data_IF_526710839721
#
_entry.id   IF_526710839721
#
_cell.length_a   1.000
_cell.length_b   1.000
_cell.length_c   1.000
_cell.angle_alpha   90.00
_cell.angle_beta   90.00
_cell.angle_gamma   90.00
#
_symmetry.space_group_name_H-M   'P 1'
#
loop_
_entity.id
_entity.type
_entity.pdbx_description
1 polymer ?
#
# COMPACT_ATOMS: atom_id res chain seq x y z
N UNK A 1 -20.68 -4.27 -20.58
CA UNK A 1 -20.10 -3.39 -19.16
C UNK A 1 -18.92 -3.22 -19.45
N UNK A 2 -19.06 -1.92 -18.93
CA UNK A 2 -17.62 -0.45 -19.06
C UNK A 2 -17.49 -0.46 -18.16
N UNK A 3 -16.19 -0.78 -17.12
CA UNK A 3 -15.51 -0.56 -15.56
C UNK A 3 -14.44 0.45 -15.95
N UNK A 4 -14.18 2.38 -15.23
CA UNK A 4 -13.30 2.90 -15.06
C UNK A 4 -12.37 2.60 -14.14
N UNK A 5 -11.64 2.05 -13.93
CA UNK A 5 -10.73 1.99 -12.62
C UNK A 5 -9.97 3.30 -12.40
N UNK A 6 -10.07 4.11 -11.62
CA UNK A 6 -9.33 4.98 -11.39
C UNK A 6 -8.19 4.86 -10.09
N UNK A 7 -7.22 4.56 -10.45
CA UNK A 7 -6.30 3.95 -9.67
C UNK A 7 -5.11 4.94 -8.87
N UNK A 8 -4.84 5.15 -7.81
CA UNK A 8 -3.43 6.39 -6.91
C UNK A 8 -2.07 5.67 -7.53
N UNK A 9 -1.75 6.55 -8.50
CA UNK A 9 -0.40 6.15 -8.84
C UNK A 9 1.02 6.27 -7.92
N UNK A 10 0.98 6.39 -6.84
CA UNK A 10 1.72 6.74 -6.14
C UNK A 10 2.43 5.89 -5.23
N UNK A 11 3.35 5.06 -5.69
CA UNK A 11 3.97 4.02 -5.46
C UNK A 11 3.06 2.42 -6.36
N UNK A 12 3.74 1.19 -5.98
CA UNK A 12 2.89 0.00 -6.43
C UNK A 12 1.63 -0.20 -5.44
N UNK A 13 1.56 0.22 -4.51
CA UNK A 13 1.00 -0.85 -3.39
C UNK A 13 -0.85 -0.34 -4.01
N UNK A 14 -1.17 0.62 -4.63
CA UNK A 14 -2.47 1.03 -5.37
C UNK A 14 -2.78 0.26 -6.10
N UNK A 15 -1.71 -0.14 -6.88
CA UNK A 15 -2.00 -0.75 -8.70
C UNK A 15 -1.82 -1.81 -7.86
N UNK A 16 -1.09 -2.72 -7.31
CA UNK A 16 -0.83 -4.26 -7.15
C UNK A 16 -2.02 -4.45 -6.21
N UNK A 17 -3.12 -3.99 -5.44
CA UNK A 17 -4.44 -4.22 -5.24
C UNK A 17 -5.63 -3.98 -5.87
N UNK A 18 -5.78 -3.01 -6.95
CA UNK A 18 -6.40 -3.08 -7.84
C UNK A 18 -6.33 -3.82 -9.22
N UNK A 19 -5.64 -4.41 -9.37
CA UNK A 19 -5.33 -5.07 -10.73
C UNK A 19 -5.51 -6.71 -10.92
N UNK A 20 -5.77 -7.39 -9.39
CA UNK A 20 -6.33 -8.47 -9.70
C UNK A 20 -7.62 -8.05 -9.60
N UNK A 21 -8.47 -7.44 -9.44
CA UNK A 21 -10.23 -6.81 -9.34
C UNK A 21 -10.23 -6.66 -10.53
N UNK A 22 -9.49 -5.43 -11.96
CA UNK A 22 -9.34 -5.41 -13.12
C UNK A 22 -9.33 -6.79 -13.55
N UNK A 23 -8.30 -7.87 -13.46
CA UNK A 23 -8.05 -8.90 -14.21
C UNK A 23 -9.74 -10.12 -14.22
N UNK A 24 -10.11 -10.06 -12.74
CA UNK A 24 -11.03 -10.92 -13.15
C UNK A 24 -12.43 -10.19 -13.46
N UNK A 25 -12.49 -9.12 -13.24
CA UNK A 25 -13.90 -8.60 -13.88
C UNK A 25 -13.53 -8.15 -15.64
N UNK A 26 -12.54 -8.40 -16.24
CA UNK A 26 -12.02 -8.63 -17.63
C UNK A 26 -12.10 -10.33 -18.02
N UNK A 27 -11.86 -11.31 -17.12
CA UNK A 27 -12.07 -12.42 -17.41
C UNK A 27 -13.56 -12.98 -17.23
N UNK A 28 -14.34 -11.93 -16.85
CA UNK A 28 -15.78 -12.11 -16.55
C UNK A 28 -16.48 -11.25 -17.74
N UNK A 29 -15.89 -11.16 -18.94
CA UNK A 29 -15.87 -10.15 -20.22
C UNK A 29 -16.26 -8.38 -20.18
N UNK A 30 -16.16 -8.56 -18.85
CA UNK A 30 -16.22 -6.60 -18.38
C UNK A 30 -15.23 -5.81 -19.19
N UNK A 31 -14.92 -5.11 -19.83
CA UNK A 31 -14.59 -3.86 -20.74
C UNK A 31 -14.04 -3.05 -19.30
N UNK A 32 -12.66 -2.95 -19.23
CA UNK A 32 -12.02 -2.60 -18.02
C UNK A 32 -10.52 -1.55 -18.38
N UNK A 33 -11.08 0.03 -18.18
CA UNK A 33 -9.25 0.93 -18.36
C UNK A 33 -9.20 1.45 -17.41
N UNK A 34 -7.62 1.43 -16.99
CA UNK A 34 -7.43 1.83 -15.57
C UNK A 34 -7.10 3.34 -16.42
N UNK A 35 -7.00 4.27 -15.23
CA UNK A 35 -6.62 5.58 -14.97
C UNK A 35 -5.58 5.68 -13.84
N UNK A 36 -3.96 6.16 -14.13
CA UNK A 36 -3.54 5.94 -13.08
C UNK A 36 -1.90 7.30 -14.05
N UNK A 37 -1.21 7.24 -13.17
CA UNK A 37 0.04 7.77 -13.32
C UNK A 37 1.57 7.18 -12.60
N UNK A 38 2.73 7.83 -12.82
CA UNK A 38 4.22 7.82 -12.32
C UNK A 38 4.13 5.98 -12.54
N UNK A 39 4.96 5.50 -11.29
CA UNK A 39 5.53 3.98 -11.10
C UNK A 39 4.02 3.13 -12.01
N UNK A 40 3.05 3.58 -11.02
CA UNK A 40 1.85 2.80 -11.33
C UNK A 40 1.40 2.51 -12.97
N UNK A 41 1.16 3.42 -13.72
CA UNK A 41 0.99 3.72 -15.15
C UNK A 41 1.70 2.28 -15.91
N UNK A 42 3.60 2.66 -15.73
CA UNK A 42 4.66 1.87 -16.27
C UNK A 42 4.61 0.43 -16.13
N UNK A 43 3.87 -0.05 -14.40
CA UNK A 43 3.71 -1.23 -14.20
C UNK A 43 2.59 -2.18 -15.06
N UNK A 44 1.32 -0.97 -15.06
CA UNK A 44 -0.08 -1.73 -16.01
C UNK A 44 0.58 -1.36 -17.23
N UNK A 45 1.38 -0.92 -17.89
CA UNK A 45 1.46 -1.11 -19.19
C UNK A 45 2.31 -1.93 -19.40
N UNK A 46 3.19 -2.48 -18.65
CA UNK A 46 4.67 -4.00 -18.73
C UNK A 46 3.70 -5.17 -18.80
N UNK A 47 2.63 -5.47 -18.10
CA UNK A 47 1.77 -6.04 -18.03
C UNK A 47 0.61 -6.55 -19.00
N UNK A 48 0.42 -5.57 -19.64
CA UNK A 48 -0.54 -5.52 -21.25
C UNK A 48 -1.62 -4.59 -20.87
N UNK A 49 -2.10 -3.68 -20.11
CA UNK A 49 -3.12 -3.05 -19.86
C UNK A 49 -3.11 -1.71 -20.67
N UNK A 50 -4.08 -1.19 -21.51
CA UNK A 50 -4.62 -0.01 -22.01
C UNK A 50 -4.71 0.66 -20.29
N UNK A 51 -4.30 1.93 -20.47
CA UNK A 51 -4.22 2.62 -19.57
C UNK A 51 -4.33 4.04 -19.83
N UNK A 52 -5.13 5.05 -19.43
CA UNK A 52 -5.38 6.51 -19.31
C UNK A 52 -4.62 6.75 -18.35
N UNK A 53 -3.20 7.66 -19.54
CA UNK A 53 -2.45 8.01 -18.04
C UNK A 53 -2.71 9.60 -17.67
N UNK A 54 -3.12 9.36 -16.28
CA UNK A 54 -3.30 11.29 -15.94
C UNK A 54 -2.22 11.57 -15.30
N UNK A 55 -2.91 12.52 -14.47
CA UNK A 55 -2.21 13.69 -13.85
C UNK A 55 -2.88 13.55 -12.16
N UNK A 56 -1.69 13.53 -11.04
CA UNK A 56 -1.68 13.50 -10.03
C UNK A 56 -1.04 14.27 -9.57
N UNK A 57 -0.92 14.76 -7.97
CA UNK A 57 -0.15 15.44 -7.08
C UNK A 57 0.96 14.09 -6.80
N UNK A 58 2.27 14.87 -6.48
CA UNK A 58 3.07 13.53 -5.73
C UNK A 58 3.49 14.51 -4.15
N UNK A 59 4.24 13.58 -3.40
CA UNK A 59 4.84 14.90 -2.19
C UNK A 59 6.03 14.92 -2.62
N UNK A 60 7.01 16.17 -1.87
CA UNK A 60 8.50 16.36 -1.99
C UNK A 60 9.15 15.20 -0.62
N UNK A 61 10.33 15.25 -1.14
CA UNK A 61 11.25 13.58 -0.11
C UNK A 61 12.75 14.28 -0.26
N UNK A 62 13.37 14.46 1.01
CA UNK A 62 14.05 14.31 1.49
C UNK A 62 15.25 13.19 0.67
N UNK A 63 16.85 13.44 0.85
CA UNK A 63 17.74 12.56 0.81
C UNK A 63 17.39 11.47 1.47
N UNK A 64 17.35 11.54 2.68
CA UNK A 64 17.44 10.76 3.63
C UNK A 64 15.30 9.76 3.35
N UNK A 65 14.99 9.87 2.41
CA UNK A 65 13.22 9.41 2.24
C UNK A 65 12.78 10.28 3.53
N UNK A 66 12.80 11.03 4.15
CA UNK A 66 12.28 11.37 5.21
C UNK A 66 11.03 12.18 4.00
N UNK A 67 9.53 12.64 4.33
CA UNK A 67 8.51 13.23 3.09
C UNK A 67 8.86 14.57 4.20
N UNK A 68 8.55 15.24 3.49
CA UNK A 68 8.69 16.90 3.09
C UNK A 68 7.20 17.71 3.11
N UNK A 69 6.33 18.09 3.78
CA UNK A 69 5.22 18.31 3.19
C UNK A 69 5.60 19.99 3.43
N UNK A 70 6.03 20.79 3.88
CA UNK A 70 6.41 21.75 4.08
C UNK A 70 6.98 22.37 2.66
N UNK A 71 8.52 21.49 2.42
CA UNK A 71 8.81 21.22 0.22
C UNK A 71 7.61 21.41 -0.55
N UNK A 72 7.11 20.20 -0.41
CA UNK A 72 5.26 19.89 -0.95
C UNK A 72 5.06 20.73 -1.24
N UNK A 73 4.80 22.05 -0.37
CA UNK A 73 3.89 23.00 -0.69
C UNK A 73 4.07 24.48 -0.95
N UNK A 74 5.72 24.46 -0.24
CA UNK A 74 6.75 25.83 -0.85
C UNK A 74 7.28 25.97 -1.80
N UNK A 75 7.77 24.48 -2.66
CA UNK A 75 8.16 24.46 -4.17
C UNK A 75 7.46 25.21 -4.84
N UNK A 76 8.20 25.51 -6.31
CA UNK A 76 7.11 26.19 -7.16
C UNK A 76 6.87 25.02 -7.86
N UNK A 77 5.67 24.80 -8.41
CA UNK A 77 4.83 25.91 -7.83
C UNK A 77 3.55 25.47 -6.80
N UNK A 78 3.67 26.14 -5.45
CA UNK A 78 3.32 26.28 -4.48
C UNK A 78 1.57 25.51 -4.40
N UNK A 79 0.94 26.30 -2.99
CA UNK A 79 -0.45 26.09 -3.60
C UNK A 79 -1.68 26.18 -4.11
N UNK A 80 -1.10 27.52 -4.93
CA UNK A 80 -1.63 27.74 -5.96
C UNK A 80 -1.85 26.44 -7.39
N UNK A 81 -0.51 26.14 -7.16
CA UNK A 81 -0.05 24.97 -8.66
C UNK A 81 -0.90 23.49 -8.44
N UNK A 82 -1.49 23.30 -6.64
CA UNK A 82 -1.83 22.46 -6.31
C UNK A 82 -3.33 22.51 -6.86
N UNK A 83 -3.97 23.43 -6.66
CA UNK A 83 -5.10 23.98 -7.16
C UNK A 83 -4.88 23.37 -8.79
N UNK A 84 -4.03 24.57 -9.33
CA UNK A 84 -3.98 24.43 -10.96
C UNK A 84 -4.18 22.63 -11.38
N UNK A 85 -3.21 21.77 -10.88
CA UNK A 85 -2.82 20.53 -11.31
C UNK A 85 -4.33 19.89 -10.79
N UNK A 86 -4.81 20.15 -9.88
CA UNK A 86 -6.11 19.69 -9.98
C UNK A 86 -7.09 19.91 -10.12
N UNK A 87 -7.38 21.13 -10.95
CA UNK A 87 -8.09 21.33 -12.00
C UNK A 87 -8.17 20.91 -13.23
N UNK A 88 -6.40 20.58 -13.82
CA UNK A 88 -6.38 19.66 -14.76
C UNK A 88 -6.73 18.32 -14.79
N UNK A 89 -6.48 18.02 -13.41
CA UNK A 89 -6.66 16.00 -13.24
C UNK A 89 -8.29 16.38 -13.61
N UNK A 90 -9.20 17.05 -13.18
CA UNK A 90 -10.32 16.90 -12.91
C UNK A 90 -10.70 16.91 -14.20
N UNK A 91 -10.47 18.27 -15.14
CA UNK A 91 -11.09 18.60 -17.00
C UNK A 91 -10.60 17.08 -17.56
N UNK A 92 -9.21 16.49 -16.91
CA UNK A 92 -8.49 15.21 -17.70
C UNK A 92 -9.66 13.72 -17.39
N UNK A 93 -9.75 13.97 -16.09
CA UNK A 93 -11.12 12.85 -15.54
C UNK A 93 -12.00 12.95 -16.27
N UNK A 94 -12.58 13.83 -16.31
CA UNK A 94 -14.14 14.38 -16.98
C UNK A 94 -14.21 14.21 -18.51
N UNK A 95 -12.87 14.53 -19.19
CA UNK A 95 -12.69 14.17 -20.71
C UNK A 95 -12.41 12.32 -20.80
N UNK A 96 -11.88 12.30 -20.51
CA UNK A 96 -11.46 10.57 -20.28
C UNK A 96 -13.23 9.77 -19.89
N UNK A 97 -13.40 9.45 -18.75
CA UNK A 97 -14.37 9.55 -18.64
C UNK A 97 -15.66 8.81 -19.42
N UNK A 98 -15.87 10.63 -20.07
CA UNK A 98 -16.88 10.63 -20.93
C UNK A 98 -16.62 10.31 -22.40
N UNK A 99 -15.05 10.14 -23.24
CA UNK A 99 -15.12 9.15 -24.04
C UNK A 99 -15.01 8.17 -23.75
N UNK A 100 -15.16 7.39 -22.56
CA UNK A 100 -15.16 5.84 -22.06
C UNK A 100 -16.31 5.64 -22.59
N UNK A 101 -17.38 6.62 -21.32
CA UNK A 101 -18.79 5.90 -21.23
C UNK A 101 -18.68 4.84 -20.51
N UNK A 102 -18.40 4.56 -19.22
CA UNK A 102 -18.12 3.41 -18.10
C UNK A 102 -19.98 3.15 -17.78
N UNK A 103 -20.10 2.20 -17.04
CA UNK A 103 -21.40 1.60 -16.58
C UNK A 103 -20.88 1.96 -15.07
N UNK A 104 -19.60 1.81 -14.56
CA UNK A 104 -19.46 2.32 -13.10
C UNK A 104 -18.07 2.98 -13.29
N UNK A 105 -17.55 3.67 -12.28
CA UNK A 105 -16.25 4.13 -11.85
C UNK A 105 -15.97 3.49 -10.65
N UNK A 106 -15.10 2.80 -10.44
CA UNK A 106 -14.05 1.90 -9.39
C UNK A 106 -13.10 3.39 -8.75
N UNK A 107 -12.99 3.77 -7.95
CA UNK A 107 -11.68 4.97 -7.21
C UNK A 107 -11.17 4.29 -6.34
N UNK A 108 -9.82 4.08 -6.19
CA UNK A 108 -8.48 4.07 -5.52
C UNK A 108 -8.35 5.09 -4.58
N UNK A 109 -8.54 5.77 -3.67
CA UNK A 109 -8.12 6.89 -2.82
C UNK A 109 -8.14 7.92 -3.53
N UNK A 110 -9.02 8.29 -5.28
CA UNK A 110 -9.09 9.84 -5.83
C UNK A 110 -10.41 10.43 -6.24
N UNK A 111 -10.38 11.76 -5.69
CA UNK A 111 -11.26 12.59 -5.43
C UNK A 111 -12.12 12.99 -6.90
N UNK A 112 -11.12 12.89 -8.10
CA UNK A 112 -12.12 13.69 -9.01
C UNK A 112 -13.06 12.64 -9.83
N UNK A 113 -12.52 11.30 -9.87
CA UNK A 113 -13.45 10.34 -10.65
C UNK A 113 -14.61 10.10 -9.78
N UNK A 114 -14.77 10.38 -8.28
CA UNK A 114 -15.77 10.35 -7.59
C UNK A 114 -17.10 11.51 -8.00
N UNK A 115 -16.23 13.02 -7.88
CA UNK A 115 -16.72 13.57 -8.01
C UNK A 115 -17.78 13.54 -9.17
N UNK A 116 -16.87 13.35 -10.62
CA UNK A 116 -16.80 13.63 -12.09
C UNK A 116 -18.20 11.96 -11.85
N UNK A 117 -18.26 11.11 -11.54
CA UNK A 117 -19.00 10.08 -11.49
C UNK A 117 -20.18 10.23 -10.64
N UNK A 118 -20.46 10.88 -9.50
CA UNK A 118 -21.57 11.92 -9.02
C UNK A 118 -22.51 13.04 -10.06
N UNK A 119 -21.40 13.61 -10.81
CA UNK A 119 -22.02 14.87 -11.78
C UNK A 119 -22.62 13.94 -12.76
N UNK A 120 -22.05 12.89 -13.69
CA UNK A 120 -22.74 12.29 -14.75
C UNK A 120 -23.59 11.48 -13.68
N UNK A 121 -24.12 11.06 -13.03
CA UNK A 121 -25.38 10.02 -12.71
C UNK A 121 -24.71 8.21 -12.59
N UNK A 122 -23.49 8.00 -12.60
CA UNK A 122 -22.86 7.13 -12.88
C UNK A 122 -22.34 6.21 -11.42
N UNK A 123 -22.78 5.23 -11.31
CA UNK A 123 -22.15 4.31 -10.36
C UNK A 123 -21.18 4.04 -9.73
N UNK A 124 -20.78 4.26 -8.99
CA UNK A 124 -19.16 4.80 -8.16
C UNK A 124 -18.83 3.69 -7.09
N UNK A 125 -18.01 3.58 -7.02
CA UNK A 125 -17.35 2.46 -5.59
C UNK A 125 -16.06 2.98 -5.17
N UNK A 126 -16.10 3.45 -4.06
CA UNK A 126 -14.20 4.14 -3.70
C UNK A 126 -13.96 3.02 -2.73
N UNK A 127 -12.40 2.74 -2.95
CA UNK A 127 -11.58 2.01 -1.89
C UNK A 127 -10.36 2.91 -1.34
N UNK A 128 -10.77 2.33 0.41
CA UNK A 128 -9.76 3.33 0.93
C UNK A 128 -9.10 2.52 2.29
N UNK A 129 -7.90 2.79 2.02
CA UNK A 129 -7.29 2.67 3.89
C UNK A 129 -6.91 3.62 4.70
N UNK A 130 -7.37 5.18 4.35
CA UNK A 130 -7.22 6.27 5.21
C UNK A 130 -8.61 6.96 4.98
N UNK A 131 -8.86 7.46 5.91
CA UNK A 131 -10.15 8.54 5.90
C UNK A 131 -9.39 9.96 6.17
N UNK A 132 -9.04 10.06 6.98
CA UNK A 132 -8.15 11.07 6.87
C UNK A 132 -6.75 10.97 6.97
N UNK A 133 -5.96 11.88 6.08
CA UNK A 133 -4.94 12.09 5.96
C UNK A 133 -4.48 13.18 6.83
N UNK A 134 -3.42 12.84 7.41
CA UNK A 134 -2.85 13.45 8.68
C UNK A 134 -1.41 13.46 8.12
N UNK A 135 -1.03 15.48 8.07
CA UNK A 135 0.32 15.54 7.98
C UNK A 135 0.92 15.59 9.84
N UNK A 136 2.09 14.84 9.57
CA UNK A 136 3.29 15.00 10.56
C UNK A 136 3.90 16.01 10.21
N UNK A 137 4.08 16.31 11.41
CA UNK A 137 6.25 17.53 11.14
C UNK A 137 7.26 16.33 11.29
N UNK A 138 7.68 16.63 10.37
CA UNK A 138 9.11 15.61 10.06
C UNK A 138 10.48 16.27 10.45
N UNK A 139 10.51 17.51 10.63
CA UNK A 139 11.37 18.97 10.67
C UNK A 139 12.30 18.68 12.38
N UNK A 140 12.87 18.70 12.21
CA UNK A 140 14.08 18.55 13.56
C UNK A 140 14.35 19.63 13.98
N UNK A 141 14.01 21.01 13.24
CA UNK A 141 14.64 22.27 14.27
C UNK A 141 13.20 22.98 14.85
N UNK A 142 13.37 23.47 15.87
CA UNK A 142 12.60 24.08 17.05
C UNK A 142 12.30 25.30 16.74
N UNK A 143 12.36 26.26 15.60
CA UNK A 143 12.58 27.39 15.79
C UNK A 143 11.12 28.06 15.80
N UNK A 144 10.62 29.30 16.47
CA UNK A 144 9.52 29.62 16.55
C UNK A 144 8.48 30.05 15.40
N UNK A 145 9.24 30.53 14.28
CA UNK A 145 8.89 30.40 13.00
C UNK A 145 8.19 29.62 12.76
N UNK A 146 9.11 28.21 12.09
CA UNK A 146 8.77 26.78 11.57
C UNK A 146 7.76 26.32 12.82
N UNK A 147 7.42 26.69 14.06
CA UNK A 147 5.71 26.11 14.50
C UNK A 147 4.92 26.68 14.30
N UNK A 148 4.72 28.13 14.17
CA UNK A 148 3.91 29.15 13.59
C UNK A 148 3.03 28.90 12.49
N UNK A 149 4.64 28.65 11.18
CA UNK A 149 4.18 27.69 9.81
C UNK A 149 3.50 26.37 9.71
N UNK A 150 3.99 25.52 10.73
CA UNK A 150 3.62 24.31 11.00
C UNK A 150 2.12 24.76 11.19
N UNK A 151 1.44 25.42 12.82
CA UNK A 151 0.08 25.79 13.02
C UNK A 151 -0.65 25.59 11.80
N UNK A 152 -0.06 27.20 11.10
CA UNK A 152 -1.20 27.17 9.50
C UNK A 152 -1.57 26.48 8.75
N UNK A 153 -0.27 25.66 8.58
CA UNK A 153 -0.34 24.27 7.71
C UNK A 153 -1.57 23.60 8.07
N UNK A 154 -1.38 23.17 9.71
CA UNK A 154 -2.70 22.42 10.04
C UNK A 154 -3.74 22.92 10.09
N UNK A 155 -4.19 24.23 9.95
CA UNK A 155 -5.55 24.55 9.69
C UNK A 155 -6.30 24.60 8.41
N UNK A 156 -5.03 24.97 7.58
CA UNK A 156 -4.74 24.57 6.07
C UNK A 156 -5.33 23.30 5.63
N UNK A 157 -5.16 22.84 6.05
CA UNK A 157 -4.95 21.08 6.04
C UNK A 157 -6.27 20.53 6.34
N UNK A 158 -6.72 21.26 7.71
CA UNK A 158 -8.10 20.81 8.15
C UNK A 158 -9.43 21.08 7.71
N UNK A 159 -9.07 22.34 6.78
CA UNK A 159 -10.38 22.66 5.66
C UNK A 159 -10.19 21.90 4.46
N UNK A 160 -8.66 21.30 3.96
CA UNK A 160 -8.35 20.55 3.25
C UNK A 160 -9.45 19.33 3.30
N UNK A 161 -9.36 18.66 4.48
CA UNK A 161 -9.44 17.44 4.46
C UNK A 161 -10.88 17.10 4.67
N UNK A 162 -11.74 18.65 5.11
CA UNK A 162 -12.92 18.43 5.38
C UNK A 162 -13.76 18.47 3.39
N UNK A 163 -12.87 19.25 3.01
CA UNK A 163 -13.37 18.96 1.42
C UNK A 163 -13.56 17.30 0.76
N UNK A 164 -12.05 17.14 1.32
CA UNK A 164 -11.67 15.93 0.77
C UNK A 164 -12.98 14.40 0.84
N UNK A 165 -13.07 14.78 2.59
CA UNK A 165 -14.06 13.78 2.97
C UNK A 165 -15.12 13.95 2.29
N UNK A 166 -15.94 15.16 2.37
CA UNK A 166 -17.27 15.92 1.73
C UNK A 166 -16.65 14.63 0.16
N UNK A 167 -15.96 14.81 -0.45
CA UNK A 167 -16.42 14.30 -1.84
C UNK A 167 -16.23 12.84 -1.76
N UNK A 168 -15.64 12.01 -0.48
CA UNK A 168 -15.11 10.89 -0.59
C UNK A 168 -16.82 10.16 -0.25
N UNK A 169 -17.95 11.46 0.35
CA UNK A 169 -18.88 10.92 1.16
C UNK A 169 -20.02 10.93 -0.30
N UNK A 170 -19.79 11.26 -1.38
CA UNK A 170 -20.64 11.17 -2.82
C UNK A 170 -20.55 9.71 -2.80
N UNK A 171 -19.49 8.86 -2.80
CA UNK A 171 -19.89 7.55 -3.18
C UNK A 171 -20.75 6.55 -2.95
N UNK A 172 -21.33 5.83 -3.61
CA UNK A 172 -22.47 4.86 -3.40
C UNK A 172 -22.31 3.70 -2.14
N UNK A 173 -20.93 3.26 -2.61
CA UNK A 173 -20.11 2.14 -1.62
C UNK A 173 -18.59 2.69 -1.25
N UNK A 174 -18.35 2.55 -0.43
CA UNK A 174 -17.21 2.55 0.31
C UNK A 174 -16.27 1.31 1.07
N UNK A 175 -15.66 0.59 0.45
CA UNK A 175 -14.52 -0.45 0.70
C UNK A 175 -13.53 -0.49 1.47
N UNK A 176 -13.06 -1.19 2.58
CA UNK A 176 -12.12 -0.99 3.10
C UNK A 176 -11.60 -2.69 3.16
N UNK A 177 -10.19 -2.30 2.34
CA UNK A 177 -9.35 -3.96 1.90
C UNK A 177 -8.90 -3.86 3.07
N UNK A 178 -9.66 -4.20 4.60
CA UNK A 178 -8.64 -4.10 5.76
C UNK A 178 -9.77 -5.19 6.54
N UNK A 179 -8.93 -6.20 7.59
CA UNK A 179 -9.80 -6.42 8.32
C UNK A 179 -10.75 -5.45 9.53
N UNK A 180 -12.17 -6.15 10.07
CA UNK A 180 -12.45 -5.21 10.75
C UNK A 180 -12.46 -5.18 11.94
N UNK A 181 -12.80 -4.02 13.14
CA UNK A 181 -12.53 -4.22 14.10
C UNK A 181 -12.44 -5.63 14.91
N UNK A 182 -11.67 -5.75 15.64
CA UNK A 182 -10.55 -5.44 16.36
C UNK A 182 -9.74 -5.70 15.52
N UNK A 183 -9.32 -6.03 14.42
CA UNK A 183 -8.34 -6.77 13.92
C UNK A 183 -7.55 -5.92 12.35
N UNK A 184 -8.39 -4.22 12.48
CA UNK A 184 -7.91 -3.50 11.40
C UNK A 184 -6.65 -3.39 11.59
N UNK A 185 -5.87 -3.11 10.62
CA UNK A 185 -4.21 -2.49 10.63
C UNK A 185 -4.47 -0.93 10.66
N UNK A 186 -5.34 0.03 9.53
CA UNK A 186 -5.80 0.86 9.26
C UNK A 186 -6.83 1.74 10.23
N UNK A 187 -6.73 1.18 11.15
CA UNK A 187 -7.27 2.19 12.41
C UNK A 187 -7.25 3.13 13.09
N UNK A 188 -6.14 3.53 13.06
CA UNK A 188 -5.48 5.25 13.15
C UNK A 188 -5.98 5.98 11.65
N UNK A 189 -6.09 5.65 10.90
CA UNK A 189 -6.11 6.13 9.25
C UNK A 189 -7.50 6.28 9.16
N UNK A 190 -8.14 5.16 9.54
CA UNK A 190 -9.49 5.02 9.20
C UNK A 190 -10.32 5.87 9.35
N UNK A 191 -10.23 6.44 11.06
CA UNK A 191 -11.49 7.16 12.11
C UNK A 191 -12.64 7.52 11.65
N UNK A 192 -13.15 6.33 11.34
CA UNK A 192 -14.65 6.54 10.29
C UNK A 192 -15.50 7.38 10.97
N UNK A 193 -15.81 8.80 10.01
CA UNK A 193 -16.93 9.67 10.72
C UNK A 193 -18.49 8.82 10.32
N UNK A 194 -19.25 8.84 11.63
CA UNK A 194 -20.32 7.97 11.47
C UNK A 194 -21.48 7.86 10.86
N UNK A 195 -21.53 9.12 10.37
CA UNK A 195 -22.08 9.17 8.66
C UNK A 195 -21.71 8.50 7.55
N UNK A 196 -20.51 8.00 7.86
CA UNK A 196 -20.02 7.16 6.62
C UNK A 196 -20.55 5.76 6.82
N UNK A 197 -20.97 5.36 8.15
CA UNK A 197 -21.06 3.80 8.38
C UNK A 197 -21.66 2.81 8.01
N UNK A 198 -23.00 3.98 7.42
CA UNK A 198 -23.97 2.59 6.45
C UNK A 198 -23.48 1.96 4.75
N UNK A 199 -22.63 3.49 4.48
CA UNK A 199 -21.96 3.18 3.25
C UNK A 199 -20.50 2.37 2.96
N UNK A 200 -20.30 2.08 4.39
CA UNK A 200 -18.96 1.28 4.44
C UNK A 200 -18.76 -0.43 4.48
N UNK A 201 -17.88 -0.87 3.65
CA UNK A 201 -18.04 -2.42 4.05
C UNK A 201 -16.32 -2.65 3.97
N UNK A 202 -16.21 -2.61 5.05
CA UNK A 202 -14.64 -4.36 4.99
C UNK A 202 -14.85 -5.59 4.53
N UNK A 203 -14.23 -5.24 3.57
CA UNK A 203 -13.85 -6.32 2.41
C UNK A 203 -12.73 -7.67 2.95
N UNK A 204 -12.25 -7.41 3.60
CA UNK A 204 -10.73 -8.00 4.41
C UNK A 204 -9.53 -7.66 3.11
N UNK A 205 -8.54 -8.00 3.25
CA UNK A 205 -7.51 -7.83 2.50
C UNK A 205 -7.14 -8.12 0.97
N UNK A 206 -6.55 -7.44 0.28
CA UNK A 206 -6.85 -8.14 -1.30
C UNK A 206 -5.56 -8.57 -1.33
N UNK A 207 -5.55 -10.38 -1.11
CA UNK A 207 -4.76 -11.47 -0.72
C UNK A 207 -5.21 -12.10 -2.51
N UNK A 208 -4.62 -11.80 -3.45
CA UNK A 208 -4.99 -12.64 -4.67
C UNK A 208 -4.64 -14.31 -4.74
N UNK A 209 -3.21 -14.79 -4.03
CA UNK A 209 -2.87 -16.22 -3.78
C UNK A 209 -2.95 -16.25 -2.57
N UNK A 210 -3.97 -17.21 -2.34
CA UNK A 210 -4.49 -17.84 -0.64
C UNK A 210 -3.23 -18.58 -0.45
N UNK A 211 -3.11 -18.48 0.99
CA UNK A 211 -2.43 -19.96 1.48
C UNK A 211 -2.08 -20.99 1.18
N UNK A 212 -3.30 -21.69 1.06
CA UNK A 212 -3.59 -22.67 0.92
C UNK A 212 -3.66 -23.20 -1.09
N UNK A 213 -3.08 -22.28 -1.47
CA UNK A 213 -3.02 -22.28 -3.04
C UNK A 213 -1.93 -22.66 -3.28
N UNK A 214 -0.61 -22.38 -2.36
CA UNK A 214 0.59 -22.57 -2.72
C UNK A 214 1.27 -23.78 -2.18
N UNK A 215 2.07 -24.41 -2.58
CA UNK A 215 2.94 -25.79 -1.81
C UNK A 215 3.59 -25.41 -0.36
N UNK A 216 3.62 -26.49 0.48
CA UNK A 216 3.89 -26.53 1.46
C UNK A 216 5.36 -25.62 1.25
N UNK A 217 5.80 -25.38 2.91
CA UNK A 217 6.77 -24.63 3.14
C UNK A 217 8.48 -24.89 2.77
N UNK A 218 8.36 -26.43 2.82
CA UNK A 218 9.60 -27.07 2.63
C UNK A 218 9.84 -27.35 1.15
N UNK A 219 8.61 -27.35 0.37
CA UNK A 219 8.98 -27.74 -1.39
C UNK A 219 9.39 -26.15 -1.72
N UNK A 220 8.66 -25.01 -0.67
CA UNK A 220 9.06 -23.44 -2.00
C UNK A 220 10.48 -23.74 -1.36
N UNK A 221 10.63 -23.77 -0.60
CA UNK A 221 12.04 -23.37 0.20
C UNK A 221 13.35 -24.28 -0.99
N UNK A 222 12.94 -25.71 -1.34
CA UNK A 222 14.06 -26.10 -2.54
C UNK A 222 13.62 -25.53 -4.05
N UNK A 223 12.55 -24.98 -4.52
CA UNK A 223 12.50 -24.19 -5.24
C UNK A 223 13.11 -23.30 -5.38
N UNK A 224 12.57 -22.40 -4.92
CA UNK A 224 13.59 -21.03 -4.06
C UNK A 224 15.03 -20.67 -3.94
N UNK A 225 15.82 -22.15 -3.66
CA UNK A 225 17.03 -22.53 -3.37
C UNK A 225 17.44 -21.94 -1.96
N UNK A 226 16.00 -21.98 -1.19
CA UNK A 226 16.23 -21.69 0.58
C UNK A 226 17.22 -22.40 1.56
N UNK A 227 17.24 -22.42 2.02
CA UNK A 227 18.55 -22.99 3.20
C UNK A 227 17.76 -23.51 4.09
N UNK A 228 16.82 -24.49 4.60
CA UNK A 228 15.96 -25.18 5.39
C UNK A 228 16.44 -25.18 6.68
N UNK A 229 18.12 -25.52 7.01
CA UNK A 229 18.36 -25.31 8.15
C UNK A 229 18.82 -23.95 8.83
N UNK A 230 18.13 -22.89 8.33
CA UNK A 230 18.53 -21.64 8.43
C UNK A 230 16.81 -20.73 8.71
N UNK A 231 17.12 -20.18 10.03
CA UNK A 231 15.99 -18.86 9.98
C UNK A 231 15.83 -17.96 8.73
N UNK A 232 14.86 -18.13 7.78
CA UNK A 232 14.57 -17.12 6.55
C UNK A 232 14.32 -15.97 7.19
N UNK A 233 14.92 -14.74 7.08
CA UNK A 233 14.40 -13.54 6.97
C UNK A 233 14.09 -13.19 5.53
N UNK A 234 13.02 -12.70 4.79
CA UNK A 234 12.60 -11.85 3.70
C UNK A 234 12.29 -10.60 3.90
N UNK A 235 13.29 -9.81 3.57
CA UNK A 235 13.55 -8.01 3.10
C UNK A 235 13.02 -7.59 1.84
N UNK A 236 11.36 -7.30 1.83
CA UNK A 236 10.38 -6.42 1.15
C UNK A 236 10.89 -5.48 1.24
N UNK A 237 11.75 -4.53 0.02
CA UNK A 237 11.99 -3.15 0.19
C UNK A 237 11.03 -2.40 -1.15
N UNK A 238 9.82 -1.88 -0.79
CA UNK A 238 8.72 -0.85 -1.74
C UNK A 238 8.64 0.37 -1.17
N UNK A 239 7.59 0.90 -1.92
CA UNK A 239 7.71 2.67 -1.63
C UNK A 239 7.94 3.40 -3.28
N UNK A 240 7.81 4.71 -3.19
CA UNK A 240 8.00 5.98 -4.16
C UNK A 240 9.73 5.78 -4.08
N UNK A 241 10.68 6.13 -5.38
CA UNK A 241 11.89 5.67 -5.44
C UNK A 241 12.61 6.21 -4.79
N UNK A 242 12.47 7.85 -4.07
CA UNK A 242 13.34 7.87 -3.11
C UNK A 242 14.00 7.00 -2.15
N UNK A 243 12.65 6.97 -1.32
CA UNK A 243 12.48 6.75 -0.03
C UNK A 243 12.85 4.80 -0.04
N UNK A 244 12.25 4.27 -1.24
CA UNK A 244 12.89 2.71 -1.66
C UNK A 244 14.74 2.90 -1.80
N UNK A 245 14.56 3.63 -2.37
CA UNK A 245 16.30 3.80 -2.52
C UNK A 245 17.46 4.07 -1.54
N UNK A 246 16.55 4.58 -0.20
CA UNK A 246 17.54 4.83 1.24
C UNK A 246 17.22 3.57 1.83
N UNK A 247 16.15 2.53 2.05
CA UNK A 247 15.62 1.46 3.06
C UNK A 247 16.93 0.50 2.34
N UNK A 248 16.87 0.55 0.91
CA UNK A 248 17.45 -0.28 0.14
C UNK A 248 18.74 -0.84 0.87
N UNK A 249 19.09 0.74 0.23
CA UNK A 249 20.91 0.68 0.66
C UNK A 249 20.79 0.65 2.03
N UNK A 250 20.31 1.14 2.95
CA UNK A 250 20.42 0.97 4.59
C UNK A 250 20.63 -1.05 4.70
N UNK A 251 19.56 -1.11 4.14
CA UNK A 251 18.99 -2.56 4.41
C UNK A 251 20.50 -3.51 3.55
N UNK A 252 20.66 -3.31 2.70
CA UNK A 252 21.63 -4.04 2.50
C UNK A 252 23.35 -3.99 2.66
N UNK A 253 23.43 -2.76 3.85
CA UNK A 253 24.46 -2.81 4.28
C UNK A 253 24.17 -3.54 5.93
N UNK A 254 23.18 -3.64 6.38
CA UNK A 254 23.12 -4.15 7.67
C UNK A 254 22.10 -5.92 7.46
N UNK A 255 21.91 -6.10 6.42
CA UNK A 255 22.02 -8.05 5.96
C UNK A 255 23.27 -8.64 5.62
N UNK A 256 24.08 -7.97 5.43
CA UNK A 256 25.68 -8.58 4.85
C UNK A 256 26.43 -9.38 6.48
N UNK A 257 26.08 -8.45 7.36
CA UNK A 257 27.08 -8.58 8.56
C UNK A 257 25.67 -9.50 9.86
N UNK A 258 24.60 -10.35 9.27
CA UNK A 258 23.67 -10.94 9.64
C UNK A 258 24.41 -12.63 10.22
N UNK A 259 24.12 -12.88 11.11
CA UNK A 259 24.39 -14.38 11.54
C UNK A 259 24.36 -15.25 10.79
N UNK A 260 25.04 -16.51 10.55
CA UNK A 260 25.11 -17.30 9.45
C UNK A 260 23.81 -18.17 9.90
N UNK A 261 23.69 -18.37 11.00
CA UNK A 261 22.03 -18.84 11.48
C UNK A 261 21.04 -18.28 10.40
N UNK A 262 21.13 -17.40 9.85
CA UNK A 262 19.79 -16.85 8.97
C UNK A 262 20.25 -17.05 7.69
N UNK A 263 19.41 -17.00 6.69
CA UNK A 263 19.29 -16.83 5.15
C UNK A 263 18.38 -15.55 5.14
N UNK A 264 19.09 -14.95 4.38
CA UNK A 264 18.64 -13.36 4.04
C UNK A 264 17.97 -13.32 2.66
N UNK A 265 16.97 -12.60 2.57
CA UNK A 265 16.25 -13.06 1.07
C UNK A 265 16.25 -11.04 0.86
N UNK A 266 16.65 -10.31 -0.03
CA UNK A 266 15.88 -9.17 -0.23
C UNK A 266 15.36 -8.86 -1.54
N UNK A 267 13.89 -8.51 -1.20
CA UNK A 267 13.57 -8.02 -3.59
C UNK A 267 14.24 -6.39 -3.34
N UNK A 268 14.13 -5.64 -4.14
CA UNK A 268 14.10 -4.12 -4.24
C UNK A 268 13.60 -3.77 -4.59
N UNK A 269 12.20 -4.26 -5.15
CA UNK A 269 10.78 -3.46 -5.40
C UNK A 269 11.30 -2.94 -6.92
N UNK A 270 12.39 -3.18 -7.79
CA UNK A 270 12.30 -2.32 -9.04
C UNK A 270 11.71 -2.86 -9.93
N UNK A 271 9.91 -2.79 -11.02
CA UNK A 271 9.64 -3.91 -11.80
C UNK A 271 10.14 -3.27 -13.20
N UNK A 272 11.14 -2.34 -13.16
CA UNK A 272 12.32 -2.74 -14.64
C UNK A 272 13.78 -4.13 -14.00
N UNK A 273 13.28 -4.25 -12.90
CA UNK A 273 14.52 -5.26 -12.78
C UNK A 273 14.32 -7.12 -13.26
N UNK A 274 15.44 -7.38 -13.39
CA UNK A 274 15.50 -8.83 -13.48
C UNK A 274 14.62 -9.61 -12.46
N UNK A 275 14.08 -11.01 -12.94
CA UNK A 275 13.36 -11.73 -11.75
C UNK A 275 14.51 -12.59 -11.06
N UNK A 276 15.58 -12.76 -11.91
CA UNK A 276 16.74 -13.79 -11.36
C UNK A 276 16.83 -13.81 -10.20
N UNK A 277 17.25 -14.46 -9.18
CA UNK A 277 18.00 -14.69 -7.98
C UNK A 277 19.72 -14.20 -8.22
N UNK A 278 20.23 -13.47 -7.50
CA UNK A 278 21.74 -13.08 -7.43
C UNK A 278 21.77 -13.12 -5.60
N UNK A 279 22.89 -13.78 -6.29
CA UNK A 279 23.94 -13.76 -4.89
C UNK A 279 24.77 -12.32 -4.63
N UNK A 280 24.89 -11.54 -3.01
CA UNK A 280 25.43 -9.85 -3.46
C UNK A 280 26.52 -10.63 -1.99
N UNK A 281 27.50 -11.10 -1.99
CA UNK A 281 27.89 -11.42 -0.40
C UNK A 281 27.19 -12.40 0.33
N UNK A 282 26.37 -12.13 1.25
CA UNK A 282 25.74 -13.39 2.26
C UNK A 282 24.46 -12.99 1.91
N UNK A 283 23.73 -12.01 0.76
CA UNK A 283 22.79 -12.03 0.66
C UNK A 283 22.07 -12.45 -0.59
N UNK A 284 20.76 -13.28 -0.43
CA UNK A 284 19.76 -13.47 -1.72
C UNK A 284 19.23 -12.61 -2.30
N UNK A 285 19.55 -11.60 -3.27
CA UNK A 285 18.38 -10.86 -4.14
C UNK A 285 17.67 -10.80 -5.18
N UNK A 286 16.62 -10.37 -5.16
CA UNK A 286 15.78 -9.81 -6.14
C UNK A 286 15.50 -8.60 -6.84
N UNK A 287 15.90 -8.45 -7.73
CA UNK A 287 15.45 -6.82 -8.41
C UNK A 287 14.23 -6.88 -8.88
N UNK A 288 13.53 -7.91 -8.91
CA UNK A 288 12.21 -8.03 -9.46
C UNK A 288 11.73 -8.93 -9.03
N UNK A 289 10.28 -9.14 -7.95
CA UNK A 289 9.98 -10.62 -8.27
C UNK A 289 8.09 -10.49 -8.47
N UNK A 290 7.70 -11.59 -9.47
CA UNK A 290 6.76 -11.69 -9.78
C UNK A 290 5.71 -12.02 -8.65
N UNK A 291 4.17 -11.88 -9.07
CA UNK A 291 3.19 -12.33 -7.68
C UNK A 291 3.28 -13.75 -6.73
N UNK A 292 3.49 -14.81 -7.66
CA UNK A 292 3.27 -15.77 -7.45
C UNK A 292 4.86 -16.15 -6.64
N UNK A 293 5.94 -15.92 -6.95
CA UNK A 293 7.16 -16.05 -6.37
C UNK A 293 7.28 -14.42 -4.84
N UNK A 294 6.64 -13.80 -4.94
CA UNK A 294 6.53 -12.95 -3.92
C UNK A 294 5.67 -13.63 -2.79
N UNK A 295 4.69 -14.42 -2.76
CA UNK A 295 3.47 -15.38 -2.41
C UNK A 295 4.59 -16.25 -1.29
N UNK A 296 4.89 -16.89 -2.10
CA UNK A 296 6.08 -18.14 -2.43
C UNK A 296 6.76 -17.33 -0.99
N UNK A 297 7.38 -16.68 -1.46
CA UNK A 297 8.56 -15.73 -0.33
C UNK A 297 8.11 -15.81 0.62
N UNK A 298 7.42 -15.14 1.45
CA UNK A 298 6.00 -14.62 2.29
C UNK A 298 5.73 -16.31 3.05
N UNK A 299 5.56 -17.11 2.17
CA UNK A 299 5.18 -18.22 3.20
C UNK A 299 6.44 -19.44 3.27
N UNK A 300 7.75 -18.93 2.28
CA UNK A 300 8.89 -19.35 3.11
C UNK A 300 9.76 -18.90 4.20
N UNK A 301 9.45 -17.71 4.47
CA UNK A 301 9.79 -17.16 5.28
C UNK A 301 9.31 -16.95 6.99
N UNK A 302 10.70 -16.75 8.25
CA UNK A 302 10.09 -17.15 9.11
C UNK A 302 9.44 -15.50 9.90
N UNK A 303 10.67 -14.69 9.15
CA UNK A 303 10.29 -12.81 9.73
C UNK A 303 10.07 -12.39 8.13
N UNK A 304 9.14 -11.44 7.95
CA UNK A 304 9.54 -10.14 7.12
C UNK A 304 9.53 -8.78 7.44
N UNK A 305 10.71 -8.34 7.03
CA UNK A 305 11.18 -7.03 6.91
C UNK A 305 10.73 -6.27 6.21
N UNK A 306 9.88 -5.19 6.34
CA UNK A 306 9.65 -4.03 4.96
C UNK A 306 9.40 -2.18 5.57
N UNK A 307 8.57 -1.79 4.43
CA UNK A 307 7.83 -0.60 4.93
C UNK A 307 6.69 -1.00 5.73
N UNK A 308 6.21 0.08 6.36
CA UNK A 308 4.66 -0.29 7.05
C UNK A 308 3.36 0.06 6.21
N UNK A 309 3.68 -0.77 4.95
CA UNK A 309 2.76 -0.06 4.04
C UNK A 309 1.56 -1.36 3.83
N UNK A 310 0.34 -1.11 4.12
CA UNK A 310 -0.79 -1.80 4.35
C UNK A 310 -0.90 -3.21 3.98
N UNK A 311 -0.71 -3.20 2.70
CA UNK A 311 -0.50 -4.25 1.61
C UNK A 311 0.76 -5.27 1.73
N UNK A 312 1.88 -4.96 2.18
CA UNK A 312 2.91 -5.46 2.57
C UNK A 312 2.51 -6.12 4.34
N UNK A 313 1.96 -5.45 5.16
CA UNK A 313 1.57 -6.12 6.58
C UNK A 313 0.64 -7.08 5.73
N UNK A 314 -0.34 -6.90 5.39
CA UNK A 314 -1.41 -7.75 5.15
C UNK A 314 -1.15 -9.22 4.39
N UNK A 315 0.12 -9.02 3.63
CA UNK A 315 0.38 -10.28 2.84
C UNK A 315 1.32 -11.28 4.07
N UNK A 316 2.16 -10.21 4.79
CA UNK A 316 2.56 -10.78 6.20
C UNK A 316 1.81 -11.75 6.74
N UNK A 317 1.09 -11.05 7.42
CA UNK A 317 -0.44 -11.76 8.28
C UNK A 317 -1.23 -12.37 7.06
N UNK A 318 -1.75 -12.80 6.16
CA UNK A 318 -2.14 -13.81 5.09
C UNK A 318 -1.13 -14.84 5.28
N UNK A 319 -0.07 -14.92 5.74
CA UNK A 319 0.86 -16.15 5.34
C UNK A 319 1.01 -16.87 7.15
N UNK A 320 0.73 -15.75 7.42
CA UNK A 320 1.06 -15.85 9.26
C UNK A 320 2.75 -15.35 9.98
N UNK A 321 2.93 -14.20 9.02
CA UNK A 321 4.11 -14.42 9.42
C UNK A 321 4.15 -13.28 10.13
N UNK A 322 5.02 -13.01 11.40
CA UNK A 322 5.33 -11.97 11.87
C UNK A 322 6.33 -10.48 11.19
N UNK A 323 5.95 -9.60 11.62
CA UNK A 323 6.85 -8.72 10.58
C UNK A 323 7.50 -7.25 11.27
N UNK A 324 8.26 -7.25 11.33
CA UNK A 324 9.32 -5.75 11.20
C UNK A 324 8.91 -4.70 10.45
N UNK A 325 8.30 -3.17 10.44
CA UNK A 325 8.35 -2.31 9.86
C UNK A 325 8.82 -1.36 10.24
N UNK A 326 9.38 -0.67 9.04
CA UNK A 326 9.79 0.75 8.97
C UNK A 326 9.56 2.16 8.63
N UNK A 327 8.37 2.41 9.01
CA UNK A 327 7.47 3.45 8.92
C UNK A 327 8.56 4.67 8.00
N UNK A 328 8.20 5.05 6.56
CA UNK A 328 8.98 6.41 6.46
C UNK A 328 8.72 7.51 6.75
N UNK A 329 10.02 8.31 7.62
CA UNK A 329 9.55 9.53 8.20
C UNK A 329 9.00 10.03 7.94
N UNK A 330 7.69 10.89 8.54
CA UNK A 330 6.78 11.40 7.77
C UNK A 330 5.19 11.32 7.66
N UNK A 331 5.63 10.27 7.38
CA UNK A 331 4.18 9.60 6.50
C UNK A 331 3.29 8.83 7.45
N UNK A 332 2.38 9.22 7.97
CA UNK A 332 1.03 9.23 8.89
C UNK A 332 0.49 7.86 8.79
N UNK A 333 0.14 7.49 7.16
CA UNK A 333 -0.29 6.00 6.86
C UNK A 333 0.71 4.94 7.76
N UNK A 334 1.48 5.11 7.16
CA UNK A 334 2.43 4.15 7.45
C UNK A 334 3.28 3.94 9.54
N UNK A 335 2.77 4.98 9.34
CA UNK A 335 2.96 5.12 11.57
C UNK A 335 2.06 4.71 11.71
N UNK A 336 1.11 5.50 11.49
CA UNK A 336 -0.40 4.49 12.40
C UNK A 336 -0.80 3.33 12.00
N UNK A 337 -0.46 2.23 11.00
CA UNK A 337 0.04 1.16 10.51
C UNK A 337 0.91 0.30 11.46
N UNK A 338 2.21 0.56 11.56
CA UNK A 338 3.42 0.04 12.34
C UNK A 338 2.83 0.19 13.74
N UNK A 339 2.79 1.11 14.50
CA UNK A 339 2.09 1.18 15.61
C UNK A 339 0.48 0.34 16.11
N UNK A 340 0.09 0.06 15.04
CA UNK A 340 -1.26 -0.35 15.05
C UNK A 340 -0.09 -2.13 15.51
N UNK A 341 0.67 -2.82 14.69
CA UNK A 341 0.94 -3.92 14.63
C UNK A 341 1.37 -4.22 15.53
N UNK A 342 2.17 -3.32 16.44
CA UNK A 342 2.72 -3.50 17.74
C UNK A 342 1.91 -3.48 18.72
N UNK A 343 0.82 -2.83 18.79
CA UNK A 343 -0.45 -2.64 19.85
C UNK A 343 -1.38 -4.13 19.23
N UNK A 344 -1.22 -4.42 17.95
CA UNK A 344 -1.83 -6.18 17.80
C UNK A 344 -0.86 -7.23 18.33
N UNK A 345 0.07 -6.92 18.80
CA UNK A 345 1.36 -7.83 18.99
C UNK A 345 1.67 -8.74 18.18
N UNK A 346 2.01 -8.04 16.67
CA UNK A 346 1.96 -8.70 15.25
C UNK A 346 3.11 -8.80 14.74
N UNK A 347 3.77 -8.10 15.15
CA UNK A 347 5.15 -6.84 14.37
C UNK A 347 6.03 -6.27 15.40
N UNK A 348 7.24 -5.85 15.12
CA UNK A 348 8.05 -4.50 15.51
C UNK A 348 7.66 -3.21 14.88
N UNK A 349 7.85 -2.54 15.33
CA UNK A 349 8.50 -1.24 14.50
C UNK A 349 9.99 -0.29 14.90
N UNK A 350 10.34 -0.24 14.10
CA UNK A 350 11.71 -0.02 13.92
C UNK A 350 11.57 1.78 13.38
N UNK A 351 11.72 2.49 14.34
CA UNK A 351 11.80 4.05 13.35
C UNK A 351 12.92 3.99 12.40
N UNK A 352 12.69 4.73 11.48
CA UNK A 352 13.54 5.06 9.87
C UNK A 352 14.85 5.17 10.43
N UNK A 353 15.32 6.36 11.45
CA UNK A 353 16.57 6.79 12.34
C UNK A 353 17.22 5.81 12.72
N UNK A 354 16.33 5.23 13.62
CA UNK A 354 16.94 4.31 14.67
C UNK A 354 17.55 2.70 14.54
N UNK A 355 17.64 2.68 12.76
CA UNK A 355 17.70 1.43 11.90
C UNK A 355 18.88 1.12 12.17
N UNK A 356 19.70 0.19 12.94
CA UNK A 356 20.58 -0.20 12.72
C UNK A 356 20.59 -1.61 13.00
N UNK A 357 21.96 -2.23 13.01
CA UNK A 357 22.10 -3.95 12.93
C UNK A 357 21.79 -4.44 14.22
N UNK A 358 22.33 -3.64 15.59
CA UNK A 358 21.65 -4.32 16.98
C UNK A 358 20.35 -3.82 17.21
N UNK A 359 19.58 -3.30 16.64
CA UNK A 359 17.96 -2.92 16.46
C UNK A 359 17.21 -4.06 15.46
N UNK A 360 18.13 -4.14 14.38
CA UNK A 360 17.17 -5.13 13.51
C UNK A 360 17.56 -6.47 13.76
N UNK A 361 18.69 -6.99 14.64
CA UNK A 361 18.89 -8.22 15.09
C UNK A 361 18.06 -8.75 16.16
N UNK A 362 18.31 -7.52 17.07
CA UNK A 362 17.06 -8.04 18.20
C UNK A 362 16.01 -8.27 17.95
N UNK A 363 15.56 -6.97 16.62
CA UNK A 363 13.87 -7.22 17.10
C UNK A 363 13.37 -8.20 16.21
N UNK A 364 14.39 -9.16 15.51
CA UNK A 364 14.17 -10.64 14.54
C UNK A 364 14.23 -11.58 15.53
N UNK A 365 15.08 -11.65 16.35
CA UNK A 365 15.46 -12.40 17.48
C UNK A 365 14.32 -12.30 18.40
N UNK A 366 13.34 -11.22 18.97
CA UNK A 366 12.34 -11.13 19.79
C UNK A 366 11.15 -11.06 18.96
N UNK A 367 10.63 -11.52 17.97
CA UNK A 367 9.40 -12.01 17.08
C UNK A 367 9.70 -13.68 16.36
N UNK A 368 10.70 -13.92 16.73
CA UNK A 368 11.12 -15.33 16.01
C UNK A 368 9.93 -15.85 17.34
N UNK A 369 9.57 -15.55 18.61
CA UNK A 369 8.72 -15.77 19.79
C UNK A 369 7.42 -15.91 19.19
N UNK A 370 7.20 -14.89 18.58
CA UNK A 370 5.60 -15.03 17.90
C UNK A 370 5.12 -15.84 17.13
N UNK A 371 6.47 -16.36 16.24
CA UNK A 371 5.60 -17.36 15.09
C UNK A 371 4.50 -18.06 15.18
N UNK A 372 4.31 -18.27 16.57
CA UNK A 372 2.98 -19.62 17.00
C UNK A 372 2.33 -18.97 17.89
N UNK A 373 2.42 -17.53 17.81
CA UNK A 373 1.38 -16.83 18.76
C UNK A 373 -0.08 -17.11 18.85
N UNK A 374 -1.13 -16.92 19.75
CA UNK A 374 -2.25 -16.99 19.76
C UNK A 374 -3.26 -15.89 18.97
N UNK A 375 -2.11 -15.06 19.31
CA UNK A 375 -2.71 -14.00 18.44
C UNK A 375 -2.92 -13.96 16.99
N UNK A 376 -1.18 -14.45 16.38
CA UNK A 376 -1.18 -14.18 14.72
C UNK A 376 -1.79 -15.64 14.17
N UNK A 377 -2.26 -16.32 14.99
CA UNK A 377 -2.99 -17.61 14.39
C UNK A 377 -4.49 -17.56 14.49
N UNK A 378 -5.16 -16.24 15.59
CA UNK A 378 -6.49 -16.01 15.39
C UNK A 378 -6.28 -14.79 14.19
N UNK A 379 -5.49 -14.18 13.82
CA UNK A 379 -5.85 -13.13 12.81
C UNK A 379 -5.65 -13.71 11.59
N UNK A 380 -4.89 -14.58 11.21
CA UNK A 380 -4.66 -15.72 10.34
C UNK A 380 -6.09 -16.37 9.87
N UNK A 381 -6.71 -16.80 11.08
CA UNK A 381 -8.14 -17.35 10.51
C UNK A 381 -9.12 -16.12 10.13
N UNK A 382 -9.34 -15.23 11.08
CA UNK A 382 -10.03 -14.30 10.36
C UNK A 382 -9.92 -13.92 8.97
N UNK A 383 -8.25 -13.72 8.75
CA UNK A 383 -8.29 -13.08 7.61
C UNK A 383 -8.53 -14.39 6.01
N UNK A 384 -8.26 -15.37 6.28
CA UNK A 384 -8.29 -16.13 5.85
C UNK A 384 -9.87 -17.17 5.29
N UNK A 385 -10.86 -16.08 6.27
CA UNK A 385 -12.62 -16.14 6.04
C UNK A 385 -12.69 -15.25 5.32
N UNK A 386 -12.10 -14.00 4.60
CA UNK A 386 -12.41 -13.33 3.61
C UNK A 386 -11.92 -13.42 2.97
N UNK A 387 -12.50 -13.26 1.44
CA UNK A 387 -11.98 -12.83 -0.73
C UNK A 387 -12.49 -11.97 -0.35
N UNK A 388 -11.78 -10.65 -0.42
CA UNK A 388 -11.61 -9.44 -0.86
C UNK A 388 -11.77 -9.27 -2.84
N UNK A 389 -11.36 -10.37 -3.23
CA UNK A 389 -11.25 -9.99 -4.41
C UNK A 389 -12.35 -10.53 -4.92
N UNK A 390 -13.02 -11.57 -4.91
CA UNK A 390 -14.45 -11.71 -5.19
C UNK A 390 -15.57 -11.46 -4.61
N UNK A 391 -15.53 -10.59 -3.44
CA UNK A 391 -16.33 -9.76 -2.58
C UNK A 391 -16.44 -8.26 -3.61
N UNK A 392 -15.63 -7.94 -3.84
CA UNK A 392 -15.86 -6.50 -4.77
C UNK A 392 -16.18 -7.41 -6.14
N UNK A 393 -15.55 -7.78 -6.52
CA UNK A 393 -16.37 -8.33 -8.11
C UNK A 393 -17.77 -8.62 -8.20
N UNK A 394 -18.03 -9.54 -6.96
CA UNK A 394 -19.43 -9.66 -6.61
C UNK A 394 -20.11 -8.62 -6.68
N UNK A 395 -19.45 -7.81 -6.00
CA UNK A 395 -20.60 -5.83 -5.73
C UNK A 395 -20.37 -5.26 -6.90
N UNK A 396 -19.47 -5.53 -7.81
CA UNK A 396 -19.63 -4.35 -9.19
C UNK A 396 -19.81 -5.09 -10.05
N UNK A 397 -20.24 -6.46 -9.97
CA UNK A 397 -21.17 -7.11 -10.84
C UNK A 397 -22.93 -7.05 -10.72
N UNK A 398 -22.76 -6.69 -9.48
CA UNK A 398 -24.32 -6.54 -8.81
C UNK A 398 -25.01 -5.13 -9.68
N UNK A 399 -24.06 -4.30 -9.26
CA UNK A 399 -24.26 -2.77 -9.61
C UNK A 399 -23.95 -2.54 -10.90
N UNK A 400 -23.34 -3.36 -12.01
CA UNK A 400 -23.77 -3.58 -13.21
C UNK A 400 -24.61 -3.74 -13.74
N UNK A 401 -25.43 -5.12 -13.41
CA UNK A 401 -26.54 -5.70 -13.74
C UNK A 401 -27.84 -4.49 -13.50
N UNK A 402 -27.86 -3.75 -12.37
CA UNK A 402 -29.05 -2.94 -11.87
C UNK A 402 -29.18 -1.62 -12.99
N UNK A 403 -28.16 -1.56 -13.63
CA UNK A 403 -28.48 -0.54 -14.50
C UNK A 403 -28.94 -1.41 -16.32
#
# INVERSE_FOLDING_TARGET
MKVYMAVCGIGLGHVTRCEPIGRLLKNKGVNVVFSTCFEAANYLRRIGYNIFETLQMSYAVNEDGTVDYKASLAYNPGFFHAIKLSLKELAYELKRIEEYNPNLVFSDSRMAPILIAKMLGIPNVLMLNQFKVNIINSSFNNSLIEEASFKLMKVLWGASSSVIEGIWSLSDQILIPDLPYPYTVSSRNLAIPKAFEKKIKFVGPIIPIKYSDLPNEETIKKELNIDESKITVYAVVSGPKKEKAWLLNKLMKILQVFPEKYEVILSKGDPKGDVTLKKIGKIKVYDWVDEETQFKLFKASDIIVGRAGHGVIMKALAYKKPIITIPIPGQAEQYGNAERIEQLKLGKMIKQEKLNEEALLNAVENLLKLKDSKELNNVFKVLNSFDAVKTILNLILEMLNQQ
#
